data_IF_667042297185
#
_entry.id   IF_667042297185
#
_cell.length_a   1.000
_cell.length_b   1.000
_cell.length_c   1.000
_cell.angle_alpha   90.00
_cell.angle_beta   90.00
_cell.angle_gamma   90.00
#
_symmetry.space_group_name_H-M   'P 1'
#
loop_
_entity.id
_entity.type
_entity.pdbx_description
1 polymer ?
#
# COMPACT_ATOMS: atom_id res chain seq x y z
N UNK A 1 28.22 -31.05 26.17
CA UNK A 1 28.56 -29.49 25.83
C UNK A 1 27.84 -29.64 23.66
N UNK A 2 26.47 -29.37 23.60
CA UNK A 2 25.80 -29.89 22.65
C UNK A 2 25.56 -28.24 22.32
N UNK A 3 26.52 -27.82 21.20
CA UNK A 3 25.97 -26.69 20.45
C UNK A 3 24.70 -26.88 19.63
N UNK A 4 23.44 -26.60 20.45
CA UNK A 4 22.37 -26.45 19.25
C UNK A 4 22.78 -25.05 19.07
N UNK A 5 23.20 -25.61 17.15
CA UNK A 5 22.97 -24.53 16.15
C UNK A 5 21.68 -23.96 16.13
N UNK A 6 21.30 -22.90 16.06
CA UNK A 6 19.97 -22.42 15.29
C UNK A 6 20.04 -22.13 13.60
N UNK A 7 20.18 -23.68 12.83
CA UNK A 7 20.29 -23.48 11.82
C UNK A 7 18.56 -22.90 11.33
N UNK A 8 18.37 -20.89 11.29
CA UNK A 8 17.63 -20.66 11.04
C UNK A 8 16.66 -20.90 9.99
N UNK A 9 16.10 -21.86 10.05
CA UNK A 9 15.80 -22.57 8.51
C UNK A 9 14.88 -21.58 8.04
N UNK A 10 15.05 -21.42 6.86
CA UNK A 10 14.60 -20.76 5.53
C UNK A 10 13.29 -21.19 4.88
N UNK A 11 12.30 -19.96 5.55
CA UNK A 11 10.86 -20.59 4.71
C UNK A 11 11.32 -20.42 3.41
N UNK A 12 10.49 -21.43 2.62
CA UNK A 12 10.45 -21.95 1.07
C UNK A 12 9.17 -21.17 0.35
N UNK A 13 9.18 -21.61 -0.35
CA UNK A 13 7.77 -21.50 -1.21
C UNK A 13 7.13 -22.66 -1.41
N UNK A 14 7.53 -23.86 -0.71
CA UNK A 14 6.67 -25.23 -0.50
C UNK A 14 6.69 -25.05 0.69
N UNK A 15 7.42 -24.77 1.42
CA UNK A 15 6.48 -24.63 3.01
C UNK A 15 5.43 -23.17 3.21
N UNK A 16 5.03 -22.32 2.18
CA UNK A 16 4.22 -21.60 2.10
C UNK A 16 3.46 -22.77 1.53
N UNK A 17 3.53 -23.27 0.55
CA UNK A 17 2.18 -23.85 -0.35
C UNK A 17 1.68 -25.13 0.39
N UNK A 18 2.09 -25.84 1.51
CA UNK A 18 1.71 -26.38 2.57
C UNK A 18 0.94 -26.11 3.42
N UNK A 19 1.51 -24.76 4.13
CA UNK A 19 0.75 -23.84 4.91
C UNK A 19 -0.58 -23.79 4.60
N UNK A 20 -0.43 -23.22 3.04
CA UNK A 20 -1.80 -22.78 2.35
C UNK A 20 -2.51 -24.08 2.55
N UNK A 21 -2.24 -25.27 1.84
CA UNK A 21 -2.47 -26.65 2.11
C UNK A 21 -3.74 -26.59 3.64
N UNK A 22 -2.75 -26.83 4.52
CA UNK A 22 -3.46 -26.51 5.93
C UNK A 22 -4.67 -25.59 5.95
N UNK A 23 -4.54 -24.54 5.64
CA UNK A 23 -5.59 -23.49 6.03
C UNK A 23 -6.66 -24.03 5.25
N UNK A 24 -6.77 -24.39 4.22
CA UNK A 24 -8.53 -25.24 3.62
C UNK A 24 -9.14 -26.25 4.28
N UNK A 25 -8.71 -26.89 5.51
CA UNK A 25 -9.42 -27.67 6.65
C UNK A 25 -9.49 -26.95 7.80
N UNK A 26 -9.71 -25.43 7.91
CA UNK A 26 -9.93 -25.05 8.95
C UNK A 26 -11.25 -24.69 8.87
N UNK A 27 -12.05 -24.64 10.01
CA UNK A 27 -13.63 -24.38 10.02
C UNK A 27 -14.32 -25.82 9.52
N UNK A 28 -13.69 -27.09 9.18
CA UNK A 28 -14.22 -28.10 9.14
C UNK A 28 -14.44 -29.09 9.85
N UNK A 29 -13.68 -28.62 11.01
CA UNK A 29 -13.81 -29.63 12.63
C UNK A 29 -15.04 -29.33 13.46
N UNK A 30 -15.35 -30.02 14.44
CA UNK A 30 -16.55 -29.55 15.60
C UNK A 30 -15.16 -28.94 16.06
N UNK A 31 -15.65 -27.46 16.37
CA UNK A 31 -14.95 -26.21 16.95
C UNK A 31 -16.32 -25.70 17.88
N UNK A 32 -16.23 -25.17 19.31
CA UNK A 32 -16.58 -24.39 20.17
C UNK A 32 -16.65 -23.21 19.16
N UNK A 33 -17.09 -22.46 20.02
CA UNK A 33 -17.32 -20.70 19.37
C UNK A 33 -16.35 -19.91 20.11
N UNK A 34 -15.86 -20.25 21.05
CA UNK A 34 -14.25 -19.75 21.58
C UNK A 34 -13.34 -20.19 20.64
N UNK A 35 -12.99 -21.26 20.39
CA UNK A 35 -12.38 -21.89 19.29
C UNK A 35 -12.45 -21.13 17.94
N UNK A 36 -13.46 -20.76 17.54
CA UNK A 36 -13.81 -19.94 16.46
C UNK A 36 -13.71 -18.71 16.28
N UNK A 37 -14.34 -17.65 16.98
CA UNK A 37 -13.38 -16.49 17.32
C UNK A 37 -12.10 -16.13 17.30
N UNK A 38 -11.27 -17.67 18.30
CA UNK A 38 -9.42 -17.12 18.33
C UNK A 38 -8.68 -17.54 17.18
N UNK A 39 -9.39 -18.70 16.42
CA UNK A 39 -8.82 -18.95 15.14
C UNK A 39 -8.57 -17.80 14.28
N UNK A 40 -10.16 -17.05 14.27
CA UNK A 40 -10.61 -15.82 13.28
C UNK A 40 -9.74 -15.09 13.29
N UNK A 41 -9.30 -14.81 15.09
CA UNK A 41 -8.27 -13.47 15.24
C UNK A 41 -6.72 -13.58 14.87
N UNK A 42 -6.65 -15.09 14.87
CA UNK A 42 -5.02 -15.70 14.40
C UNK A 42 -4.81 -15.62 13.28
N UNK A 43 -6.17 -15.71 12.33
CA UNK A 43 -5.41 -15.78 11.01
C UNK A 43 -5.86 -14.14 10.75
N UNK A 44 -6.16 -13.40 11.39
CA UNK A 44 -6.10 -11.70 11.29
C UNK A 44 -4.63 -11.11 11.50
N UNK A 45 -3.86 -11.82 12.61
CA UNK A 45 -2.53 -11.91 13.15
C UNK A 45 -1.82 -12.37 12.03
N UNK A 46 -2.04 -13.74 11.30
CA UNK A 46 -1.49 -13.92 10.17
C UNK A 46 -1.20 -13.14 9.33
N UNK A 47 -2.52 -12.55 8.68
CA UNK A 47 -2.58 -11.97 7.56
C UNK A 47 -1.44 -10.61 8.09
N UNK A 48 -1.63 -10.33 8.72
CA UNK A 48 -0.41 -8.87 9.23
C UNK A 48 0.78 -9.28 8.77
N UNK A 49 0.63 -10.23 9.43
CA UNK A 49 2.29 -11.18 9.68
C UNK A 49 2.82 -11.60 8.19
N UNK A 50 1.76 -11.84 7.12
CA UNK A 50 2.60 -12.37 6.06
C UNK A 50 2.59 -10.69 5.03
N UNK A 51 2.05 -10.21 5.61
CA UNK A 51 1.62 -8.47 4.67
C UNK A 51 3.46 -7.54 5.07
N UNK A 52 3.74 -8.10 6.47
CA UNK A 52 5.07 -7.83 6.81
C UNK A 52 6.39 -8.40 6.03
N UNK A 53 5.94 -9.55 6.11
CA UNK A 53 7.09 -10.61 5.15
C UNK A 53 7.40 -10.09 3.75
N UNK A 54 5.85 -9.75 2.91
CA UNK A 54 5.77 -9.19 1.60
C UNK A 54 6.73 -7.96 1.94
N UNK A 55 6.77 -7.28 2.32
CA UNK A 55 7.50 -5.69 1.96
C UNK A 55 8.93 -5.88 2.48
N UNK A 56 9.66 -6.78 2.98
CA UNK A 56 10.22 -6.99 3.15
C UNK A 56 10.96 -7.71 1.86
N UNK A 57 10.40 -9.11 1.46
CA UNK A 57 10.70 -9.93 0.48
C UNK A 57 10.69 -8.89 -1.22
N UNK A 58 9.75 -7.98 -0.72
CA UNK A 58 9.09 -6.65 -2.19
C UNK A 58 10.82 -5.74 -2.36
N UNK A 59 11.34 -4.76 -1.04
CA UNK A 59 12.44 -4.49 -1.18
C UNK A 59 13.73 -5.13 -1.33
N UNK A 60 13.44 -6.29 -0.88
CA UNK A 60 14.85 -7.21 -1.71
C UNK A 60 14.77 -7.64 -3.02
N UNK A 61 13.87 -7.44 -3.40
CA UNK A 61 13.41 -7.99 -5.14
C UNK A 61 13.97 -6.90 -5.59
N UNK A 62 13.42 -5.55 -5.23
CA UNK A 62 13.41 -4.18 -6.07
C UNK A 62 15.07 -4.38 -5.42
N UNK A 63 15.64 -4.58 -4.55
CA UNK A 63 17.09 -4.08 -4.93
C UNK A 63 17.84 -4.86 -5.81
N UNK A 64 17.67 -6.09 -5.85
CA UNK A 64 18.21 -6.97 -6.79
C UNK A 64 17.96 -6.79 -7.93
N UNK A 65 16.63 -6.30 -8.21
CA UNK A 65 16.47 -5.99 -9.89
C UNK A 65 17.30 -5.11 -10.17
N UNK A 66 17.15 -3.67 -9.25
CA UNK A 66 18.30 -2.51 -9.83
C UNK A 66 19.33 -2.93 -9.87
N UNK A 67 20.13 -3.95 -9.13
CA UNK A 67 21.49 -4.19 -9.67
C UNK A 67 21.74 -5.22 -10.75
N UNK A 68 20.73 -5.83 -10.89
CA UNK A 68 21.12 -6.66 -12.63
C UNK A 68 20.61 -5.84 -13.57
N UNK A 69 19.71 -4.82 -13.17
CA UNK A 69 19.85 -3.69 -14.53
C UNK A 69 20.58 -2.90 -14.34
N UNK A 70 21.61 -2.50 -13.47
CA UNK A 70 22.69 -2.02 -13.83
C UNK A 70 24.03 -2.70 -14.46
N UNK A 71 23.70 -4.10 -13.39
CA UNK A 71 24.62 -5.30 -14.61
C UNK A 71 24.88 -4.64 -16.05
N UNK A 72 23.72 -4.98 -16.77
CA UNK A 72 22.90 -5.35 -18.30
C UNK A 72 22.85 -3.90 -18.54
N UNK A 73 23.94 -2.51 -18.15
CA UNK A 73 24.25 -1.40 -18.57
C UNK A 73 22.61 -0.90 -18.86
N UNK A 74 21.58 -0.58 -18.11
CA UNK A 74 20.20 -0.55 -17.97
C UNK A 74 20.80 1.07 -17.76
N UNK A 75 20.22 2.61 -18.49
CA UNK A 75 20.63 3.95 -18.16
C UNK A 75 19.90 4.25 -17.37
N UNK A 76 20.40 5.29 -16.05
CA UNK A 76 20.56 5.75 -14.96
C UNK A 76 19.16 5.75 -14.63
N UNK A 77 18.35 6.63 -15.03
CA UNK A 77 17.12 7.20 -15.28
C UNK A 77 15.91 5.84 -16.19
N UNK A 78 16.52 4.59 -16.18
CA UNK A 78 15.44 3.36 -16.33
C UNK A 78 15.78 2.40 -15.38
N UNK A 79 16.92 2.33 -14.79
CA UNK A 79 16.96 1.86 -13.43
C UNK A 79 15.83 1.86 -12.32
N UNK A 80 14.81 0.49 -12.07
CA UNK A 80 14.08 0.21 -11.34
C UNK A 80 12.69 0.48 -12.04
N UNK A 81 12.34 0.94 -13.99
CA UNK A 81 11.51 0.88 -14.17
C UNK A 81 11.05 -0.62 -13.88
N UNK A 82 9.68 -0.68 -14.36
CA UNK A 82 8.94 -2.74 -14.26
C UNK A 82 9.08 -3.23 -13.52
N UNK A 83 9.54 -2.82 -12.10
CA UNK A 83 9.61 -3.58 -10.60
C UNK A 83 8.43 -3.57 -10.00
N UNK A 84 8.25 -2.34 -10.09
CA UNK A 84 6.18 -2.22 -9.35
C UNK A 84 5.13 -3.09 -10.07
N UNK A 85 5.30 -3.06 -11.92
CA UNK A 85 4.59 -4.03 -12.34
C UNK A 85 4.60 -5.26 -12.14
N UNK A 86 5.95 -5.79 -11.72
CA UNK A 86 6.82 -7.15 -11.01
C UNK A 86 5.74 -7.67 -9.78
N UNK A 87 6.17 -6.73 -9.04
CA UNK A 87 5.83 -6.88 -7.51
C UNK A 87 3.75 -7.09 -7.88
N UNK A 88 3.22 -5.78 -8.65
CA UNK A 88 1.65 -5.88 -9.07
C UNK A 88 1.25 -7.78 -9.62
N UNK A 89 1.79 -7.56 -10.65
CA UNK A 89 1.73 -9.03 -10.98
C UNK A 89 1.59 -10.40 -10.08
N UNK A 90 3.00 -10.59 -8.98
CA UNK A 90 3.30 -11.31 -8.10
C UNK A 90 1.57 -11.10 -7.04
N UNK A 91 1.29 -10.14 -6.97
CA UNK A 91 0.18 -10.11 -5.76
C UNK A 91 -1.07 -9.57 -6.75
N UNK A 92 -1.18 -10.28 -7.63
CA UNK A 92 -2.41 -10.66 -8.73
C UNK A 92 -3.48 -8.95 -8.48
N UNK A 93 -2.62 -7.98 -8.68
CA UNK A 93 -2.83 -6.63 -8.26
C UNK A 93 -2.70 -5.79 -9.86
N UNK A 94 -3.18 -4.61 -10.06
CA UNK A 94 -3.15 -3.69 -10.93
C UNK A 94 -1.49 -2.97 -10.65
N UNK A 95 -1.48 -2.19 -11.84
CA UNK A 95 0.22 -1.96 -12.22
C UNK A 95 0.31 -0.62 -11.32
N UNK A 96 -0.50 0.08 -10.94
CA UNK A 96 -0.80 1.13 -10.15
C UNK A 96 -0.93 0.82 -8.66
N UNK A 97 -1.50 -0.14 -7.96
CA UNK A 97 -1.25 -0.59 -6.82
C UNK A 97 -0.08 -1.70 -6.26
N UNK A 98 1.05 -1.99 -8.30
CA UNK A 98 2.25 -2.28 -7.39
C UNK A 98 3.42 -1.65 -7.00
N UNK A 99 3.19 -0.28 -7.66
CA UNK A 99 3.68 1.19 -7.70
C UNK A 99 3.31 1.45 -5.77
N UNK A 100 2.04 1.49 -5.32
CA UNK A 100 2.27 1.69 -3.99
C UNK A 100 2.64 0.64 -3.32
N UNK A 101 2.27 -0.67 -2.92
CA UNK A 101 3.09 -1.91 -2.48
C UNK A 101 4.26 -1.79 -2.64
N UNK A 102 5.05 -1.54 -3.60
CA UNK A 102 6.55 -1.30 -3.49
C UNK A 102 6.83 0.33 -2.50
N UNK A 103 6.04 1.26 -3.00
CA UNK A 103 6.38 2.36 -2.13
C UNK A 103 6.10 2.64 -0.82
N UNK A 104 5.13 1.45 -0.34
CA UNK A 104 4.40 1.41 1.00
C UNK A 104 5.72 -0.03 1.89
N UNK A 105 6.78 -0.78 1.17
CA UNK A 105 7.48 -1.66 1.52
C UNK A 105 8.43 -0.67 1.71
N UNK A 106 8.94 0.33 0.87
CA UNK A 106 9.83 1.15 0.99
C UNK A 106 9.89 1.55 2.37
N UNK A 107 8.91 3.06 2.17
CA UNK A 107 8.45 3.63 3.84
C UNK A 107 8.90 2.32 5.13
N UNK A 108 7.89 1.32 5.14
CA UNK A 108 7.67 0.30 5.90
C UNK A 108 9.20 -0.34 6.85
N UNK A 109 10.01 -0.59 5.62
CA UNK A 109 11.52 -1.18 5.65
C UNK A 109 12.87 0.14 6.40
N UNK A 110 12.05 1.34 5.86
CA UNK A 110 13.07 2.56 5.98
C UNK A 110 13.30 3.65 6.94
N UNK A 111 11.73 3.68 7.09
CA UNK A 111 11.60 5.12 7.78
C UNK A 111 10.47 4.87 8.57
N UNK A 112 9.84 3.50 8.49
CA UNK A 112 8.26 3.37 9.76
C UNK A 112 8.52 1.93 10.31
N UNK A 113 9.82 1.67 11.31
CA UNK A 113 10.26 0.20 11.59
C UNK A 113 9.57 -0.03 12.75
N UNK A 114 9.00 0.89 13.48
CA UNK A 114 7.72 0.35 14.91
C UNK A 114 6.37 0.12 14.40
N UNK A 115 6.22 0.73 13.29
CA UNK A 115 5.00 0.22 12.48
C UNK A 115 4.85 -1.13 11.63
N UNK A 116 6.16 -1.56 11.35
CA UNK A 116 6.74 -2.57 10.53
C UNK A 116 6.47 -3.88 11.91
N UNK A 117 6.96 -3.36 12.86
CA UNK A 117 7.21 -4.83 13.74
C UNK A 117 5.67 -4.88 14.54
N UNK A 118 4.92 -3.78 14.79
CA UNK A 118 3.66 -3.90 15.04
C UNK A 118 2.41 -4.37 13.89
N UNK A 119 2.92 -4.87 12.97
CA UNK A 119 2.43 -5.40 11.23
C UNK A 119 3.08 -6.65 11.62
N UNK A 120 4.33 -6.72 11.93
CA UNK A 120 5.34 -8.48 11.93
C UNK A 120 4.25 -9.15 13.10
N UNK A 121 4.02 -8.81 13.92
CA UNK A 121 2.99 -8.91 15.21
C UNK A 121 2.11 -9.52 15.03
N UNK A 122 0.89 -8.51 14.17
CA UNK A 122 -0.35 -8.75 13.85
C UNK A 122 -1.12 -7.60 14.98
N UNK A 123 -0.40 -7.00 15.62
CA UNK A 123 -1.10 -5.83 16.23
C UNK A 123 -1.71 -4.66 15.45
N UNK A 124 -1.33 -4.62 14.09
CA UNK A 124 -2.23 -3.62 12.91
C UNK A 124 -1.96 -4.14 11.67
N UNK A 125 -3.40 -3.94 10.93
CA UNK A 125 -3.42 -4.50 9.36
C UNK A 125 -2.66 -3.51 9.05
N UNK A 126 -2.12 -4.23 7.85
CA UNK A 126 -1.49 -3.59 6.17
C UNK A 126 -2.36 -2.72 5.72
N UNK A 127 -3.60 -2.91 6.41
CA UNK A 127 -3.77 -1.03 6.04
C UNK A 127 -3.70 -0.13 7.09
N UNK A 128 -3.75 -0.22 7.97
CA UNK A 128 -3.44 0.38 9.27
C UNK A 128 -2.02 1.42 9.23
N UNK A 129 -1.31 0.07 8.68
CA UNK A 129 0.13 0.72 8.10
C UNK A 129 0.19 1.23 6.78
N UNK A 130 -0.76 1.43 6.20
CA UNK A 130 -0.98 2.16 4.83
C UNK A 130 -1.18 3.52 5.06
N UNK A 131 -2.06 3.78 6.20
CA UNK A 131 -2.68 4.53 6.69
C UNK A 131 -1.66 5.87 7.47
N UNK A 132 -0.83 5.10 8.42
CA UNK A 132 0.27 5.77 9.15
C UNK A 132 1.42 6.61 7.47
N UNK A 133 2.25 5.55 6.87
CA UNK A 133 2.69 6.16 6.14
C UNK A 133 2.52 7.08 4.65
N UNK A 134 1.12 6.72 4.29
CA UNK A 134 0.34 8.03 4.11
C UNK A 134 0.25 9.47 4.95
N UNK A 135 -0.60 9.61 5.93
CA UNK A 135 -0.19 10.21 6.61
C UNK A 135 0.97 11.18 6.98
N UNK A 136 2.44 10.51 6.83
CA UNK A 136 3.16 10.93 6.80
C UNK A 136 4.36 11.18 5.90
N UNK A 137 3.86 10.81 4.49
CA UNK A 137 4.71 10.91 3.43
C UNK A 137 4.76 12.45 2.71
N UNK A 138 4.26 13.42 3.46
CA UNK A 138 4.91 14.64 3.13
C UNK A 138 6.16 14.80 4.26
N UNK A 139 6.43 14.43 5.31
CA UNK A 139 7.32 14.61 6.23
C UNK A 139 8.93 14.31 5.30
N UNK A 140 10.45 14.99 6.11
CA UNK A 140 10.90 14.50 6.13
C UNK A 140 11.34 13.16 7.03
N UNK A 141 12.22 12.09 6.67
CA UNK A 141 12.55 11.22 6.93
C UNK A 141 12.73 10.81 8.83
N UNK A 142 13.49 12.30 8.71
CA UNK A 142 13.70 11.88 10.04
C UNK A 142 12.31 12.05 11.34
N UNK A 143 11.47 12.95 10.02
CA UNK A 143 9.88 13.43 11.01
C UNK A 143 9.19 12.06 10.77
N UNK A 144 9.28 11.53 10.20
CA UNK A 144 8.59 10.15 9.99
C UNK A 144 8.59 9.44 11.00
N UNK A 145 10.29 8.95 11.21
CA UNK A 145 10.58 8.38 12.10
C UNK A 145 10.30 8.86 13.46
N UNK A 146 10.20 10.26 13.72
CA UNK A 146 9.80 10.42 15.03
C UNK A 146 8.27 9.90 15.34
N UNK A 147 7.29 10.28 14.06
CA UNK A 147 5.84 10.14 13.95
C UNK A 147 5.79 8.63 14.36
N UNK A 148 6.94 7.80 13.50
CA UNK A 148 6.86 6.58 13.76
C UNK A 148 7.31 5.86 15.72
N UNK A 149 7.99 6.27 15.83
CA UNK A 149 8.30 5.86 17.23
C UNK A 149 7.31 6.36 18.44
N UNK A 150 6.67 7.38 18.04
CA UNK A 150 5.68 8.36 19.22
C UNK A 150 4.29 7.47 19.25
N UNK A 151 3.87 6.47 17.77
CA UNK A 151 2.67 6.45 17.47
C UNK A 151 2.86 5.01 17.54
N UNK A 152 3.63 4.31 16.94
CA UNK A 152 4.19 2.66 16.89
C UNK A 152 5.04 1.75 17.84
N UNK A 153 5.89 2.67 18.74
CA UNK A 153 6.70 2.12 19.99
C UNK A 153 6.21 1.50 21.22
N UNK A 154 4.91 2.09 21.25
CA UNK A 154 3.48 1.16 21.99
C UNK A 154 2.73 0.55 21.44
N UNK A 155 2.94 -1.01 21.09
CA UNK A 155 1.79 -2.14 20.28
C UNK A 155 0.62 -2.17 21.27
N UNK A 156 0.25 -2.25 22.49
CA UNK A 156 -0.92 -1.90 22.88
C UNK A 156 -1.60 -0.50 22.71
N UNK A 157 -0.87 0.38 22.77
CA UNK A 157 -1.84 1.77 22.32
C UNK A 157 -1.90 1.55 20.97
N UNK A 158 -1.43 1.52 20.10
CA UNK A 158 -1.80 1.74 19.02
C UNK A 158 -2.87 0.06 18.05
N UNK A 159 -2.53 -0.43 18.68
CA UNK A 159 -3.66 -1.72 18.33
C UNK A 159 -5.08 -1.42 18.81
N UNK A 160 -5.24 -1.04 20.01
CA UNK A 160 -6.61 -0.04 20.63
C UNK A 160 -7.40 0.90 19.44
N UNK A 161 -6.28 1.53 18.69
CA UNK A 161 -6.94 2.46 18.25
C UNK A 161 -7.87 1.85 16.28
N UNK A 162 -9.11 2.67 16.26
CA UNK A 162 -9.18 1.87 15.41
C UNK A 162 -8.62 3.01 13.61
N UNK A 163 -9.23 2.71 12.58
CA UNK A 163 -8.69 3.20 11.67
C UNK A 163 -8.52 4.59 11.25
N UNK A 164 -9.65 4.86 12.08
CA UNK A 164 -10.16 6.71 11.74
C UNK A 164 -9.15 7.74 12.89
N UNK A 165 -8.61 6.88 14.42
CA UNK A 165 -8.15 7.16 14.77
C UNK A 165 -6.89 7.20 14.89
N UNK A 166 -6.26 5.85 14.30
CA UNK A 166 -4.73 5.95 14.18
C UNK A 166 -4.32 7.08 12.68
N UNK A 167 -5.09 7.18 11.18
CA UNK A 167 -4.91 8.30 11.20
C UNK A 167 -5.21 9.71 11.36
N UNK A 168 -5.81 9.80 12.37
CA UNK A 168 -6.08 11.41 13.10
C UNK A 168 -4.54 11.58 13.90
N UNK A 169 -4.81 10.61 14.46
CA UNK A 169 -2.88 10.37 15.77
C UNK A 169 -2.42 10.93 14.75
N UNK A 170 -2.02 10.25 13.48
CA UNK A 170 -0.22 10.25 12.55
C UNK A 170 -0.73 11.61 11.93
N UNK A 171 -1.53 12.36 11.62
CA UNK A 171 -1.77 13.55 11.43
C UNK A 171 -1.42 14.57 12.36
N UNK A 172 -1.84 14.32 13.64
CA UNK A 172 -1.78 15.57 14.43
C UNK A 172 -0.12 15.47 14.90
N UNK A 173 0.26 14.19 14.87
CA UNK A 173 1.86 14.19 15.55
C UNK A 173 2.85 14.83 13.82
N UNK A 174 2.25 14.46 12.81
CA UNK A 174 2.78 15.13 11.88
C UNK A 174 2.48 16.59 11.62
N UNK A 175 1.58 17.20 12.05
CA UNK A 175 1.57 18.91 11.73
C UNK A 175 2.47 19.36 12.65
N UNK A 176 2.24 18.86 14.35
CA UNK A 176 3.07 19.18 15.41
C UNK A 176 4.73 18.98 14.85
N UNK A 177 5.23 18.07 14.21
CA UNK A 177 6.82 18.22 14.26
C UNK A 177 7.03 19.26 12.56
N UNK A 178 6.20 19.17 12.08
CA UNK A 178 6.32 19.60 10.50
C UNK A 178 4.69 20.73 9.52
N UNK A 179 4.47 22.08 10.93
CA UNK A 179 2.84 22.74 9.83
C UNK A 179 3.04 22.76 8.23
N UNK A 180 4.54 23.37 8.21
CA UNK A 180 4.40 23.72 6.70
C UNK A 180 4.13 22.64 5.70
N UNK A 181 4.74 21.10 5.83
CA UNK A 181 5.17 20.33 5.07
C UNK A 181 3.67 19.63 4.83
N UNK A 182 2.33 19.67 6.33
CA UNK A 182 1.14 19.54 6.03
C UNK A 182 0.53 20.11 5.16
N UNK A 183 0.46 21.43 5.30
CA UNK A 183 0.07 22.51 4.79
C UNK A 183 0.36 22.77 3.29
N UNK A 184 1.06 22.45 2.15
CA UNK A 184 1.81 22.10 1.36
C UNK A 184 1.43 21.32 0.69
N UNK A 185 0.96 20.33 1.64
CA UNK A 185 0.59 19.11 0.72
C UNK A 185 -0.96 19.20 0.80
N UNK A 186 -1.91 20.40 1.63
CA UNK A 186 -3.08 19.78 1.80
C UNK A 186 -3.22 21.17 -0.02
N UNK A 187 -2.40 22.11 -0.15
CA UNK A 187 -2.55 23.52 -1.02
C UNK A 187 -2.03 22.65 -2.61
N UNK A 188 -1.39 21.67 -2.55
CA UNK A 188 -0.89 20.45 -3.26
C UNK A 188 -2.14 20.04 -4.12
N UNK A 189 -2.36 19.20 -3.54
CA UNK A 189 -4.22 18.67 -3.25
C UNK A 189 -4.67 18.94 -3.77
N UNK A 190 -5.24 20.45 -3.79
CA UNK A 190 -6.18 21.20 -3.89
C UNK A 190 -6.32 21.81 -5.22
N UNK A 191 -4.81 21.98 -5.89
CA UNK A 191 -3.99 22.37 -6.90
C UNK A 191 -3.99 21.33 -8.27
N UNK A 192 -3.99 20.63 -7.34
CA UNK A 192 -4.20 18.76 -8.60
C UNK A 192 -5.88 18.25 -8.94
N UNK A 193 -6.83 18.92 -8.07
CA UNK A 193 -8.04 18.62 -8.14
C UNK A 193 -8.50 18.98 -9.97
N UNK A 194 -9.07 18.27 -10.34
CA UNK A 194 -9.48 18.22 -11.87
C UNK A 194 -10.56 17.24 -11.80
N UNK A 195 -11.92 17.68 -12.55
CA UNK A 195 -12.72 16.69 -13.55
C UNK A 195 -12.59 16.26 -14.49
N UNK A 196 -13.00 14.85 -14.38
CA UNK A 196 -12.62 14.11 -15.39
C UNK A 196 -13.86 13.66 -16.61
N UNK A 197 -14.43 13.91 -17.45
CA UNK A 197 -15.64 13.74 -18.11
C UNK A 197 -14.69 11.89 -18.78
N UNK A 198 -15.28 10.99 -18.15
CA UNK A 198 -14.80 9.31 -19.27
C UNK A 198 -16.55 9.17 -20.24
N UNK A 199 -16.20 8.88 -21.04
CA UNK A 199 -17.54 8.26 -22.00
C UNK A 199 -17.98 6.94 -21.52
N UNK A 200 -19.21 7.27 -21.41
CA UNK A 200 -20.23 6.06 -20.56
C UNK A 200 -20.36 5.50 -21.52
N UNK A 201 -20.47 4.02 -21.46
CA UNK A 201 -20.66 2.96 -22.63
C UNK A 201 -21.45 3.28 -23.37
N UNK A 202 -21.95 2.92 -24.72
CA UNK A 202 -22.87 3.75 -25.76
C UNK A 202 -24.08 3.79 -26.08
N UNK A 203 -24.82 4.66 -24.38
CA UNK A 203 -25.64 4.89 -24.48
C UNK A 203 -26.67 6.08 -23.37
N UNK A 204 -25.52 6.33 -22.63
CA UNK A 204 -25.54 7.09 -21.60
C UNK A 204 -24.07 8.13 -21.31
N UNK A 205 -24.48 9.43 -21.72
CA UNK A 205 -23.53 10.16 -20.95
C UNK A 205 -23.39 10.72 -19.56
N UNK A 206 -22.64 9.88 -18.88
CA UNK A 206 -22.36 9.78 -17.37
C UNK A 206 -20.94 11.05 -17.06
N UNK A 207 -21.65 11.80 -16.67
CA UNK A 207 -20.73 12.56 -15.79
C UNK A 207 -19.97 11.81 -14.07
N UNK A 208 -19.10 11.18 -14.04
CA UNK A 208 -18.33 10.22 -13.12
C UNK A 208 -17.14 11.76 -12.28
N UNK A 209 -17.78 12.16 -11.53
CA UNK A 209 -17.32 13.18 -10.77
C UNK A 209 -16.32 12.48 -9.81
N UNK A 210 -14.38 12.44 -10.24
CA UNK A 210 -14.49 11.63 -9.54
C UNK A 210 -12.84 13.07 -9.14
N UNK A 211 -12.47 13.18 -7.69
CA UNK A 211 -11.36 14.32 -7.50
C UNK A 211 -10.38 13.27 -7.52
N UNK A 212 -10.03 12.92 -8.80
CA UNK A 212 -8.60 12.07 -8.91
C UNK A 212 -7.13 12.86 -8.70
N UNK A 213 -6.27 12.89 -7.87
CA UNK A 213 -5.03 13.24 -7.72
C UNK A 213 -4.47 13.02 -8.77
N UNK A 214 -3.92 13.68 -10.30
CA UNK A 214 -3.60 13.59 -11.51
C UNK A 214 -1.64 14.26 -11.31
N UNK A 215 -0.63 13.49 -11.76
CA UNK A 215 0.37 14.24 -12.76
C UNK A 215 -0.06 15.28 -13.37
N UNK A 216 1.00 16.42 -13.25
CA UNK A 216 0.47 17.10 -14.56
C UNK A 216 0.48 17.07 -15.60
N UNK A 217 -0.19 16.89 -16.48
CA UNK A 217 -0.26 16.75 -17.91
C UNK A 217 -0.84 18.23 -18.26
N UNK A 218 -0.77 18.86 -18.89
CA UNK A 218 -1.39 20.28 -19.03
C UNK A 218 -2.91 19.53 -19.75
N UNK A 219 -3.92 19.51 -19.10
CA UNK A 219 -5.68 19.93 -20.01
C UNK A 219 -5.93 20.44 -20.83
N UNK A 220 -5.15 20.57 -22.08
CA UNK A 220 -6.12 21.12 -22.94
C UNK A 220 -7.43 20.76 -23.26
N UNK A 221 -8.07 21.90 -23.18
CA UNK A 221 -9.26 21.37 -23.40
C UNK A 221 -9.65 21.22 -25.11
N UNK A 222 -9.75 20.24 -25.66
CA UNK A 222 -9.83 20.23 -27.35
C UNK A 222 -11.54 20.76 -27.26
N UNK A 223 -12.21 21.38 -27.82
CA UNK A 223 -13.41 22.07 -27.94
C UNK A 223 -14.62 21.22 -28.44
N UNK A 224 -15.43 21.25 -27.65
CA UNK A 224 -16.57 20.54 -27.86
C UNK A 224 -17.05 20.48 -29.73
N UNK A 225 -17.20 19.03 -30.12
CA UNK A 225 -17.05 19.12 -31.45
C UNK A 225 -18.86 19.07 -31.86
N UNK A 226 -19.54 20.34 -32.37
CA UNK A 226 -20.91 20.21 -32.59
C UNK A 226 -21.31 19.07 -33.04
N UNK A 227 -22.23 18.42 -32.70
CA UNK A 227 -23.37 17.70 -33.41
C UNK A 227 -23.57 17.93 -34.70
N UNK A 228 -23.09 17.25 -35.83
CA UNK A 228 -23.65 17.35 -37.42
C UNK A 228 -25.34 17.09 -36.81
N UNK A 229 -26.22 18.00 -37.28
CA UNK A 229 -27.61 17.75 -37.03
C UNK A 229 -28.03 16.49 -38.44
N UNK A 230 -27.95 15.38 -38.26
CA UNK A 230 -28.91 14.90 -39.60
C UNK A 230 -29.87 15.68 -40.54
N UNK A 231 -29.42 15.72 -42.02
CA UNK A 231 -31.21 16.20 -42.57
C UNK A 231 -32.20 15.06 -42.33
N UNK A 232 -33.43 15.73 -41.98
CA UNK A 232 -34.27 14.91 -41.92
C UNK A 232 -34.52 14.18 -43.51
N UNK A 233 -35.48 13.20 -43.89
CA UNK A 233 -35.53 12.88 -44.62
C UNK A 233 -37.16 12.58 -44.95
N UNK A 234 -37.28 13.35 -45.90
CA UNK A 234 -38.44 13.74 -46.78
C UNK A 234 -38.68 12.90 -47.53
N UNK A 235 -40.44 12.29 -47.35
CA UNK A 235 -40.84 11.18 -48.28
C UNK A 235 -42.07 10.62 -47.07
#
# INVERSE_FOLDING_TARGET
MIEHMFESRWVTCADLAAFSEDLRTLGTGAAGAAELIDQIRRLEELKSAAAAAQARLTVRFAATQRLAQRAAGVPAREIGKGVGAQVALARRDSPARGAQHLGLAEALTRELPHTLAALEKGHISEWRATLIARETACLSVEHRRAVDAELAANPGGIAALGNRAVAAEARRIAYRLDPHAVTDRARKAESERCVTLRPARARHHGVAGGVAARRPRRCRLRGAVPARRRPARAG
#
